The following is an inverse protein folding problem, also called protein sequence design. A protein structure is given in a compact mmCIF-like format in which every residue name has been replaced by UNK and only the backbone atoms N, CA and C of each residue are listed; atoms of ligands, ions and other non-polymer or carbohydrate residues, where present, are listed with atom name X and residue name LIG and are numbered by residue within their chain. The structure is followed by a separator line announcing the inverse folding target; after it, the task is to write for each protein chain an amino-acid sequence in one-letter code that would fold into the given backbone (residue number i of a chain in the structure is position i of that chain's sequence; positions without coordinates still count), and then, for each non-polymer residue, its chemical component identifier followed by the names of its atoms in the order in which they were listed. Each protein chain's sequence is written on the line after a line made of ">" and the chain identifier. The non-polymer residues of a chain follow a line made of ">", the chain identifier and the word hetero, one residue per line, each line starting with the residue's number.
data_IF_359614908521
#
_entry.id   IF_359614908521
#
_cell.length_a   1.000
_cell.length_b   1.000
_cell.length_c   1.000
_cell.angle_alpha   90.00
_cell.angle_beta   90.00
_cell.angle_gamma   90.00
#
_symmetry.space_group_name_H-M   'P 1'
#
loop_
_entity.id
_entity.type
_entity.pdbx_description
1 polymer ?
#
# COMPACT_ATOMS: atom_id res chain seq x y z
N UNK A 1 43.98 -78.26 -19.98
CA UNK A 1 42.16 -78.26 -20.04
C UNK A 1 42.19 -76.42 -19.05
N UNK A 2 41.86 -75.30 -20.10
CA UNK A 2 41.86 -74.33 -19.89
C UNK A 2 40.29 -73.75 -19.26
N UNK A 3 39.88 -73.38 -18.65
CA UNK A 3 38.53 -72.44 -18.18
C UNK A 3 38.81 -71.35 -18.29
N UNK A 4 37.54 -71.25 -19.03
CA UNK A 4 37.05 -69.74 -20.20
C UNK A 4 36.09 -69.47 -19.17
N UNK A 5 36.43 -68.10 -18.30
CA UNK A 5 35.71 -67.25 -17.30
C UNK A 5 35.12 -66.22 -18.23
N UNK A 6 33.81 -66.02 -18.66
CA UNK A 6 33.10 -65.19 -19.15
C UNK A 6 32.85 -64.33 -17.97
N UNK A 7 33.49 -63.03 -17.54
CA UNK A 7 32.46 -61.81 -16.72
C UNK A 7 31.71 -60.74 -18.03
N UNK A 8 30.57 -60.62 -18.01
CA UNK A 8 29.87 -59.85 -18.60
C UNK A 8 29.47 -58.90 -17.27
N UNK A 9 30.14 -57.92 -18.13
CA UNK A 9 30.45 -56.43 -17.46
C UNK A 9 28.81 -55.75 -17.80
N UNK A 10 28.04 -55.76 -16.71
CA UNK A 10 26.59 -55.18 -16.74
C UNK A 10 26.39 -53.64 -16.69
N UNK A 11 26.80 -52.98 -17.77
CA UNK A 11 27.05 -51.50 -17.37
C UNK A 11 25.32 -51.56 -17.01
N UNK A 12 25.27 -50.73 -15.82
CA UNK A 12 24.13 -50.23 -15.18
C UNK A 12 24.41 -48.83 -15.29
N UNK A 13 23.09 -48.30 -16.64
CA UNK A 13 23.24 -47.09 -17.32
C UNK A 13 22.18 -46.68 -16.01
N UNK A 14 22.64 -46.03 -14.96
CA UNK A 14 21.67 -44.91 -13.85
C UNK A 14 21.03 -43.71 -15.06
N UNK A 15 20.06 -43.67 -15.26
CA UNK A 15 19.65 -42.96 -16.10
C UNK A 15 18.77 -41.95 -14.58
N UNK A 16 19.64 -40.78 -14.82
CA UNK A 16 19.46 -40.00 -13.01
C UNK A 16 18.21 -38.60 -14.44
N UNK A 17 17.25 -39.08 -13.56
CA UNK A 17 16.21 -38.40 -14.19
C UNK A 17 16.04 -36.89 -12.75
N UNK A 18 17.13 -36.00 -13.26
CA UNK A 18 16.81 -34.42 -13.35
C UNK A 18 15.74 -34.27 -13.59
N UNK A 19 14.25 -34.33 -13.06
CA UNK A 19 13.03 -33.63 -12.82
C UNK A 19 14.01 -32.11 -12.90
N UNK A 20 13.94 -31.39 -13.34
CA UNK A 20 14.00 -29.84 -13.30
C UNK A 20 12.64 -29.55 -13.16
N UNK A 21 12.18 -29.02 -11.30
CA UNK A 21 11.25 -28.64 -11.07
C UNK A 21 11.37 -27.08 -12.01
N UNK A 22 10.66 -26.76 -13.15
CA UNK A 22 10.62 -25.52 -13.62
C UNK A 22 9.43 -25.31 -12.43
N UNK A 23 10.17 -24.42 -11.65
CA UNK A 23 9.42 -23.25 -10.43
C UNK A 23 8.05 -22.59 -11.76
N UNK A 24 6.86 -22.78 -11.27
CA UNK A 24 6.29 -22.12 -12.25
C UNK A 24 6.40 -21.02 -12.16
N UNK A 25 7.02 -20.38 -12.73
CA UNK A 25 6.47 -18.62 -12.32
C UNK A 25 5.51 -18.34 -12.84
N UNK A 26 4.94 -17.31 -12.22
CA UNK A 26 3.63 -17.35 -12.50
C UNK A 26 4.41 -15.81 -12.94
N UNK A 27 3.63 -15.74 -14.14
CA UNK A 27 3.97 -14.40 -14.85
C UNK A 27 2.52 -13.80 -14.70
N UNK A 28 2.58 -12.80 -13.57
CA UNK A 28 1.54 -11.87 -13.66
C UNK A 28 1.01 -10.98 -14.82
N UNK A 29 1.67 -11.89 -15.81
CA UNK A 29 1.23 -10.91 -16.92
C UNK A 29 1.41 -11.69 -18.61
N UNK A 30 0.26 -12.10 -18.44
CA UNK A 30 0.08 -13.44 -19.40
C UNK A 30 -0.12 -12.64 -21.26
N UNK A 31 -0.52 -11.46 -20.75
CA UNK A 31 -0.82 -10.59 -22.02
C UNK A 31 0.41 -9.29 -22.13
N UNK A 32 1.46 -9.61 -22.63
CA UNK A 32 2.73 -8.56 -22.21
C UNK A 32 1.83 -7.29 -24.00
N UNK A 33 1.43 -8.56 -24.46
CA UNK A 33 1.61 -7.77 -26.11
C UNK A 33 0.22 -6.92 -26.15
N UNK A 34 -0.82 -7.19 -25.04
CA UNK A 34 -2.63 -6.78 -24.94
C UNK A 34 -2.31 -5.10 -24.41
N UNK A 35 -3.05 -3.81 -24.78
CA UNK A 35 -3.19 -2.93 -24.18
C UNK A 35 -3.23 -2.10 -24.94
N UNK A 36 -3.11 -0.65 -24.34
CA UNK A 36 -3.44 0.83 -24.91
C UNK A 36 -2.25 2.08 -24.15
N UNK A 37 -2.15 2.84 -24.65
CA UNK A 37 -1.55 4.18 -24.60
C UNK A 37 -2.59 5.13 -24.16
N UNK A 38 -2.35 5.40 -22.64
CA UNK A 38 -3.36 6.19 -22.24
C UNK A 38 -2.15 7.70 -21.61
N UNK A 39 -3.18 9.08 -22.51
CA UNK A 39 -1.85 10.60 -22.12
C UNK A 39 -2.88 10.83 -20.64
N UNK A 40 -1.53 10.92 -19.42
CA UNK A 40 -2.32 11.67 -18.57
C UNK A 40 -2.43 13.10 -18.77
N UNK A 41 -3.84 13.55 -18.10
CA UNK A 41 -4.69 14.49 -18.72
C UNK A 41 -3.92 15.60 -17.04
N UNK A 42 -4.64 16.86 -17.28
CA UNK A 42 -4.20 17.79 -16.09
C UNK A 42 -5.16 17.20 -15.10
N UNK A 43 -4.80 17.26 -14.00
CA UNK A 43 -5.25 16.37 -12.53
C UNK A 43 -5.47 15.36 -12.50
N UNK A 44 -5.18 14.47 -13.30
CA UNK A 44 -5.51 12.87 -13.33
C UNK A 44 -4.11 12.67 -12.54
N UNK A 45 -4.27 11.80 -12.18
CA UNK A 45 -3.21 10.65 -10.38
C UNK A 45 -3.38 8.63 -10.94
N UNK A 46 -2.15 8.64 -11.07
CA UNK A 46 -1.66 6.83 -11.39
C UNK A 46 -3.27 6.61 -10.81
N UNK A 47 -3.56 6.38 -9.45
CA UNK A 47 -4.50 5.78 -8.82
C UNK A 47 -5.77 6.42 -9.24
N UNK A 48 -6.16 7.16 -9.79
CA UNK A 48 -7.61 7.59 -10.73
C UNK A 48 -7.22 6.64 -11.99
N UNK A 49 -6.53 6.59 -12.45
CA UNK A 49 -5.86 6.07 -14.23
C UNK A 49 -6.19 5.47 -13.63
N UNK A 50 -5.14 3.91 -13.08
CA UNK A 50 -5.48 2.46 -12.30
C UNK A 50 -7.04 1.99 -12.22
N UNK A 51 -7.55 3.10 -11.19
CA UNK A 51 -9.44 2.61 -10.90
C UNK A 51 -10.07 2.62 -11.66
N UNK A 52 -9.99 3.81 -12.81
CA UNK A 52 -10.80 3.73 -13.88
C UNK A 52 -10.74 2.90 -15.42
N UNK A 53 -10.07 2.04 -14.82
CA UNK A 53 -8.99 1.05 -15.86
C UNK A 53 -9.86 0.02 -15.17
N UNK A 54 -9.57 -0.40 -13.92
CA UNK A 54 -10.26 -1.37 -13.03
C UNK A 54 -8.80 -2.52 -13.36
N UNK A 55 -7.76 -1.64 -13.52
CA UNK A 55 -6.13 -2.28 -13.05
C UNK A 55 -5.94 -2.28 -11.57
N UNK A 56 -5.10 -2.69 -11.02
CA UNK A 56 -4.49 -3.15 -9.35
C UNK A 56 -3.18 -1.60 -10.27
N UNK A 57 -3.33 -0.75 -8.96
CA UNK A 57 -2.38 0.32 -8.96
C UNK A 57 -0.52 0.13 -9.37
N UNK A 58 -0.58 -1.20 -8.41
CA UNK A 58 0.79 -1.93 -8.22
C UNK A 58 1.62 -2.16 -9.87
N UNK A 59 -0.32 -2.87 -10.46
CA UNK A 59 0.28 -3.32 -11.52
C UNK A 59 0.51 -2.32 -12.99
N UNK A 60 -0.26 -0.71 -12.75
CA UNK A 60 0.18 -0.03 -13.74
C UNK A 60 1.34 0.52 -13.05
N UNK A 61 1.82 0.98 -12.19
CA UNK A 61 2.97 1.47 -11.84
C UNK A 61 3.92 0.86 -11.90
N UNK A 62 4.38 -0.80 -11.90
CA UNK A 62 5.24 -1.63 -12.81
C UNK A 62 5.20 -1.66 -14.30
N UNK A 63 4.26 -1.88 -15.17
CA UNK A 63 4.40 -1.49 -16.37
C UNK A 63 4.77 -0.80 -17.13
N UNK A 64 4.71 0.92 -16.11
CA UNK A 64 5.37 1.75 -16.64
C UNK A 64 6.77 2.06 -16.09
N UNK A 65 7.31 1.32 -15.37
CA UNK A 65 8.55 1.29 -14.39
C UNK A 65 8.32 3.08 -13.57
N UNK A 66 7.41 3.09 -13.36
CA UNK A 66 6.90 3.58 -12.24
C UNK A 66 7.55 4.02 -10.68
N UNK A 67 8.39 4.71 -10.61
CA UNK A 67 9.20 4.59 -9.10
C UNK A 67 8.19 5.02 -7.90
N UNK A 68 8.08 6.63 -8.38
CA UNK A 68 6.59 6.87 -7.34
C UNK A 68 5.22 8.01 -8.04
N UNK A 69 4.60 7.29 -7.98
CA UNK A 69 3.09 7.53 -8.41
C UNK A 69 2.39 9.06 -8.16
N UNK A 70 3.16 9.64 -7.28
CA UNK A 70 3.12 10.93 -6.96
C UNK A 70 3.45 12.05 -8.22
N UNK A 71 4.49 11.60 -8.88
CA UNK A 71 5.41 12.26 -9.78
C UNK A 71 5.29 11.77 -11.30
N UNK A 72 4.08 11.59 -11.93
CA UNK A 72 3.47 11.27 -12.65
C UNK A 72 2.49 12.88 -13.18
N UNK A 73 3.12 13.43 -14.81
CA UNK A 73 3.39 14.28 -15.07
C UNK A 73 2.05 14.36 -16.38
N UNK A 74 1.26 15.91 -16.65
CA UNK A 74 0.84 16.00 -17.69
C UNK A 74 1.39 15.66 -19.23
N UNK A 75 0.90 14.76 -19.94
CA UNK A 75 1.17 14.41 -21.38
C UNK A 75 1.80 13.33 -21.03
N UNK A 76 1.96 12.57 -19.65
CA UNK A 76 3.22 11.55 -20.04
C UNK A 76 2.20 10.13 -20.22
N UNK A 77 2.75 9.42 -21.50
CA UNK A 77 2.28 8.19 -21.76
C UNK A 77 2.21 7.14 -20.99
N UNK A 78 1.21 6.30 -20.45
CA UNK A 78 1.17 5.11 -19.95
C UNK A 78 0.57 4.29 -20.70
N UNK A 79 1.59 2.89 -20.80
CA UNK A 79 0.65 1.69 -21.02
C UNK A 79 -0.08 1.06 -19.67
N UNK A 80 -1.02 0.46 -20.53
CA UNK A 80 -2.66 0.18 -19.86
C UNK A 80 -2.61 -1.50 -20.05
N UNK A 81 -2.19 -2.13 -19.25
CA UNK A 81 -1.90 -3.49 -19.63
C UNK A 81 -3.44 -3.94 -19.28
N UNK A 82 -4.29 -5.12 -20.35
CA UNK A 82 -5.37 -5.45 -20.69
C UNK A 82 -6.45 -4.66 -21.21
N UNK A 83 -5.70 -3.43 -21.18
CA UNK A 83 -7.53 -2.29 -22.23
C UNK A 83 -7.53 -2.55 -23.47
N UNK A 84 -8.71 -2.48 -23.73
CA UNK A 84 -8.87 -2.40 -25.23
C UNK A 84 -9.92 -1.05 -25.52
N UNK A 85 -9.53 -0.14 -25.02
CA UNK A 85 -9.73 1.49 -24.88
C UNK A 85 -9.73 2.17 -24.12
N UNK A 86 -8.79 3.66 -24.70
CA UNK A 86 -9.30 4.47 -23.94
C UNK A 86 -10.55 5.38 -22.99
N UNK A 87 -10.09 5.36 -21.71
CA UNK A 87 -11.38 5.68 -20.69
C UNK A 87 -11.20 7.00 -20.66
N UNK A 88 -12.44 7.78 -20.42
CA UNK A 88 -12.27 9.42 -20.17
C UNK A 88 -12.45 9.18 -18.49
N UNK A 89 -11.39 9.23 -18.11
CA UNK A 89 -11.19 10.04 -16.88
C UNK A 89 -11.98 10.78 -15.91
N UNK A 90 -12.79 11.34 -15.23
CA UNK A 90 -13.78 12.27 -14.63
C UNK A 90 -12.80 13.11 -14.17
N UNK A 91 -12.59 14.44 -14.22
CA UNK A 91 -11.55 15.84 -13.73
C UNK A 91 -11.98 15.41 -11.83
N UNK A 92 -11.08 15.32 -11.30
CA UNK A 92 -11.37 15.59 -9.66
C UNK A 92 -12.38 16.68 -9.41
N UNK A 93 -14.11 15.99 -9.23
CA UNK A 93 -14.67 17.53 -8.77
C UNK A 93 -14.66 17.50 -7.36
N UNK A 94 -14.74 19.01 -7.21
CA UNK A 94 -14.37 19.35 -5.55
C UNK A 94 -16.05 18.92 -5.14
N UNK A 95 -16.45 18.18 -5.18
CA UNK A 95 -17.81 17.90 -4.61
C UNK A 95 -18.10 16.25 -4.62
N UNK A 96 -17.62 15.62 -3.96
CA UNK A 96 -18.12 14.72 -3.17
C UNK A 96 -19.22 14.42 -2.98
N UNK A 97 -20.62 14.11 -3.48
CA UNK A 97 -21.73 13.82 -3.11
C UNK A 97 -21.10 13.26 -2.33
N UNK A 98 -21.65 13.02 -1.06
CA UNK A 98 -21.83 12.29 0.32
C UNK A 98 -23.54 11.69 -0.14
N UNK A 99 -23.61 10.23 -0.61
CA UNK A 99 -24.65 9.65 -0.28
C UNK A 99 -24.74 9.42 1.13
N UNK A 100 -25.91 9.87 1.77
CA UNK A 100 -26.55 10.09 3.10
C UNK A 100 -26.20 8.23 3.45
N UNK A 101 -25.06 7.78 4.00
CA UNK A 101 -25.03 6.91 4.79
C UNK A 101 -25.54 6.98 6.06
N UNK A 102 -26.19 6.17 6.58
CA UNK A 102 -26.99 6.53 7.81
C UNK A 102 -25.70 6.29 8.85
N UNK A 103 -25.61 7.03 9.71
CA UNK A 103 -24.63 7.21 10.38
C UNK A 103 -25.00 6.12 11.51
N UNK A 104 -23.30 5.24 11.74
CA UNK A 104 -22.84 3.98 11.80
C UNK A 104 -22.53 4.43 13.70
N UNK A 105 -22.75 4.17 14.57
CA UNK A 105 -22.73 4.36 15.94
C UNK A 105 -20.88 5.09 16.49
N UNK A 106 -21.15 6.35 16.66
CA UNK A 106 -19.77 6.82 16.81
C UNK A 106 -19.24 6.39 17.63
N UNK A 107 -18.10 5.89 17.66
CA UNK A 107 -17.17 5.69 19.01
C UNK A 107 -16.72 6.82 19.48
N UNK A 108 -17.30 6.99 21.05
CA UNK A 108 -17.05 8.52 21.65
C UNK A 108 -15.14 8.00 22.00
N UNK A 109 -14.72 9.13 21.66
CA UNK A 109 -12.91 9.39 21.56
C UNK A 109 -13.05 9.21 23.50
N UNK A 110 -11.80 8.16 23.37
CA UNK A 110 -11.65 7.31 24.72
C UNK A 110 -10.10 7.45 24.96
N UNK A 111 -9.51 8.27 25.66
CA UNK A 111 -7.88 8.30 25.86
C UNK A 111 -7.16 6.98 25.95
N UNK A 112 -6.20 6.60 25.34
CA UNK A 112 -5.63 5.40 25.46
C UNK A 112 -6.01 4.24 25.07
N UNK A 113 -6.82 4.29 24.56
CA UNK A 113 -7.70 3.33 23.09
C UNK A 113 -6.83 2.80 22.26
N UNK A 114 -6.22 3.85 21.91
CA UNK A 114 -4.38 3.84 20.85
C UNK A 114 -3.35 3.48 21.27
N UNK A 115 -2.22 3.25 21.31
CA UNK A 115 -0.96 3.75 21.27
C UNK A 115 -0.60 4.27 20.64
N UNK A 116 0.87 5.07 20.89
CA UNK A 116 1.58 5.97 20.14
C UNK A 116 2.13 4.84 18.80
N UNK A 117 2.12 5.12 17.58
CA UNK A 117 2.37 4.02 16.08
C UNK A 117 3.86 4.02 16.40
N UNK A 118 4.48 5.48 17.08
CA UNK A 118 6.10 5.61 16.80
C UNK A 118 6.55 6.33 17.91
N UNK A 119 7.98 6.23 18.04
CA UNK A 119 8.51 7.51 18.59
C UNK A 119 8.75 8.69 17.81
N UNK A 120 8.89 9.83 18.12
CA UNK A 120 8.99 10.67 17.54
C UNK A 120 8.74 12.02 17.93
N UNK A 121 8.90 13.09 16.96
CA UNK A 121 8.32 14.65 17.48
C UNK A 121 7.14 15.13 16.70
N UNK A 122 6.03 15.20 17.43
CA UNK A 122 4.68 15.59 16.45
C UNK A 122 4.87 17.02 16.31
N UNK A 123 5.21 17.23 14.84
CA UNK A 123 5.46 18.21 13.47
C UNK A 123 4.37 18.92 13.54
N UNK A 124 3.20 18.38 13.31
CA UNK A 124 1.59 18.83 12.59
C UNK A 124 0.98 17.86 13.45
N UNK A 125 -0.53 19.15 13.97
CA UNK A 125 -1.74 18.63 14.43
C UNK A 125 -2.93 18.42 13.36
N UNK A 126 -3.90 17.82 13.76
CA UNK A 126 -4.67 17.35 13.01
C UNK A 126 -5.55 19.31 13.05
N UNK A 127 -6.64 19.11 12.06
CA UNK A 127 -7.52 20.26 11.60
C UNK A 127 -7.16 21.31 10.39
N UNK A 128 -7.47 22.57 10.53
CA UNK A 128 -6.94 23.66 9.21
C UNK A 128 -5.27 23.88 9.55
N UNK A 129 -4.76 23.93 8.38
CA UNK A 129 -3.45 24.28 8.29
C UNK A 129 -2.77 24.81 6.74
N UNK A 130 -2.56 26.53 6.72
CA UNK A 130 -2.29 27.06 5.63
C UNK A 130 -3.72 26.92 4.34
N UNK A 131 -5.05 26.88 5.10
CA UNK A 131 -5.86 26.76 4.19
C UNK A 131 -6.57 25.67 4.12
N UNK A 132 -5.76 24.20 4.62
CA UNK A 132 -6.11 23.22 3.79
C UNK A 132 -6.46 22.26 4.60
N UNK A 133 -7.01 21.13 4.89
CA UNK A 133 -7.88 20.04 5.91
C UNK A 133 -6.57 18.94 6.32
N UNK A 134 -5.74 18.64 7.38
CA UNK A 134 -5.32 17.90 7.68
C UNK A 134 -6.07 16.84 8.35
N UNK A 135 -6.24 15.60 7.97
CA UNK A 135 -6.80 14.59 8.59
C UNK A 135 -6.27 13.81 9.38
N UNK A 136 -4.99 14.26 9.82
CA UNK A 136 -4.34 13.44 10.73
C UNK A 136 -3.28 14.11 11.80
N UNK A 137 -2.23 13.80 12.29
CA UNK A 137 -0.61 14.26 12.89
C UNK A 137 0.30 13.68 12.09
N UNK A 138 1.35 14.50 12.40
CA UNK A 138 2.92 14.17 11.75
C UNK A 138 3.42 14.21 12.69
N UNK A 139 4.05 13.01 12.36
CA UNK A 139 5.19 12.81 13.98
C UNK A 139 6.59 12.29 12.73
N UNK A 140 7.79 13.13 13.08
CA UNK A 140 8.99 13.55 12.78
C UNK A 140 9.95 12.21 13.40
N UNK A 141 10.31 11.41 12.66
CA UNK A 141 11.60 10.92 13.00
C UNK A 141 12.81 10.26 12.05
N UNK A 142 13.55 9.68 12.19
CA UNK A 142 14.32 9.59 11.27
C UNK A 142 14.21 8.50 10.16
N UNK A 143 14.43 8.41 9.14
CA UNK A 143 13.84 7.79 7.83
C UNK A 143 14.00 5.92 8.60
N UNK A 144 13.63 5.19 8.54
CA UNK A 144 13.93 3.60 9.11
C UNK A 144 13.59 3.48 10.48
N UNK A 145 12.60 4.88 11.33
CA UNK A 145 11.96 3.97 12.25
C UNK A 145 10.79 3.32 11.97
N UNK A 146 10.74 2.10 13.20
CA UNK A 146 9.83 1.01 13.38
C UNK A 146 8.75 2.18 13.61
N UNK A 147 7.45 1.63 13.01
CA UNK A 147 6.45 2.04 12.88
C UNK A 147 5.06 0.79 13.42
N UNK A 148 4.43 1.39 14.12
CA UNK A 148 3.94 -0.14 14.57
C UNK A 148 2.06 0.14 14.62
N UNK A 149 1.11 -1.06 14.46
CA UNK A 149 0.02 -1.11 14.65
C UNK A 149 -0.64 -0.41 16.30
N UNK A 150 -1.69 0.78 15.97
CA UNK A 150 -1.62 1.66 17.45
C UNK A 150 -3.17 0.88 18.24
N UNK A 151 -3.23 -0.33 17.39
CA UNK A 151 -4.21 -1.08 17.88
C UNK A 151 -4.67 -2.49 17.68
N UNK A 152 -4.68 -3.80 18.19
CA UNK A 152 -5.49 -4.81 17.12
C UNK A 152 -6.17 -4.37 16.22
N UNK A 153 -5.93 -4.96 14.73
CA UNK A 153 -6.73 -5.28 13.80
C UNK A 153 -6.32 -5.95 12.71
N UNK A 154 -7.17 -5.91 11.26
CA UNK A 154 -7.12 -6.29 10.09
C UNK A 154 -6.52 -5.20 8.82
N UNK A 155 -5.54 -5.73 8.31
CA UNK A 155 -4.67 -4.68 7.31
C UNK A 155 -5.50 -4.50 6.30
N UNK A 156 -6.73 -3.71 6.17
CA UNK A 156 -7.73 -3.60 4.22
C UNK A 156 -6.92 -3.07 3.88
N UNK A 157 -5.30 -2.37 3.91
CA UNK A 157 -4.68 -1.93 2.68
C UNK A 157 -3.17 -1.81 3.00
N UNK A 158 -2.57 -2.19 1.98
CA UNK A 158 -1.17 -2.37 1.87
C UNK A 158 -0.48 -1.98 0.35
N UNK A 159 0.17 -0.99 0.36
CA UNK A 159 0.60 -0.43 -1.01
C UNK A 159 0.75 1.40 -1.07
N UNK A 160 0.86 1.35 -2.41
CA UNK A 160 1.06 2.66 -2.77
C UNK A 160 -0.61 3.61 -2.81
N UNK A 161 -0.69 4.66 -2.03
CA UNK A 161 -2.02 4.94 -1.70
C UNK A 161 -2.48 6.28 -2.59
N UNK A 162 -3.65 6.79 -2.42
CA UNK A 162 -4.05 7.67 -3.17
C UNK A 162 -3.07 8.85 -3.24
N UNK A 163 -3.57 10.16 -4.20
CA UNK A 163 -2.21 11.16 -4.63
C UNK A 163 -2.12 11.56 -2.67
N UNK A 164 -0.39 11.56 -2.54
CA UNK A 164 -0.06 12.67 -1.73
C UNK A 164 0.32 11.42 -0.38
N UNK A 165 -0.47 10.34 -0.46
CA UNK A 165 0.04 9.62 0.92
C UNK A 165 1.33 8.81 0.80
N UNK A 166 1.56 8.11 -0.31
CA UNK A 166 2.63 7.72 -0.87
C UNK A 166 2.37 5.84 -0.37
N UNK A 167 3.58 5.59 0.22
CA UNK A 167 3.32 4.46 0.67
C UNK A 167 2.51 4.58 1.67
N UNK A 168 1.90 3.51 1.85
CA UNK A 168 0.44 3.66 3.00
C UNK A 168 0.28 2.11 3.55
N UNK A 169 -0.21 2.12 5.03
CA UNK A 169 -1.16 0.83 5.47
C UNK A 169 -2.36 1.58 6.32
N UNK A 170 -3.59 0.56 5.80
CA UNK A 170 -4.68 1.00 6.49
C UNK A 170 -5.21 -0.07 7.29
N UNK A 171 -5.67 -0.06 8.85
CA UNK A 171 -5.95 -1.37 9.37
C UNK A 171 -7.12 -0.72 9.88
N UNK A 172 -8.06 -1.51 9.74
CA UNK A 172 -9.29 -1.59 10.43
C UNK A 172 -9.72 -2.20 11.86
N UNK A 173 -9.95 -1.84 13.17
CA UNK A 173 -9.86 -1.88 14.41
C UNK A 173 -11.22 -2.64 14.70
N UNK A 174 -11.32 -2.72 15.98
CA UNK A 174 -12.55 -2.74 16.44
C UNK A 174 -13.72 -1.52 16.55
N UNK A 175 -14.85 -1.60 16.89
CA UNK A 175 -15.76 -0.28 16.92
C UNK A 175 -15.79 0.28 15.86
N UNK A 176 -15.56 0.47 14.62
CA UNK A 176 -15.36 0.83 13.71
C UNK A 176 -14.45 1.85 13.44
N UNK A 177 -13.06 1.67 14.30
CA UNK A 177 -12.17 2.55 14.20
C UNK A 177 -11.11 2.42 12.89
N UNK A 178 -10.40 3.29 12.59
CA UNK A 178 -9.72 2.50 10.88
C UNK A 178 -8.69 3.61 11.35
N UNK A 179 -7.35 3.01 11.24
CA UNK A 179 -5.55 4.06 11.00
C UNK A 179 -5.41 4.01 9.80
N UNK A 180 -4.89 5.06 9.55
CA UNK A 180 -4.03 5.33 8.48
C UNK A 180 -2.40 5.57 9.01
N UNK A 181 -1.46 5.04 8.19
CA UNK A 181 0.00 5.00 7.87
C UNK A 181 0.66 5.67 7.17
N UNK A 182 0.48 6.61 6.39
CA UNK A 182 1.20 7.16 5.60
C UNK A 182 2.74 7.37 5.27
N UNK A 183 3.53 7.76 4.04
CA UNK A 183 4.68 8.53 4.01
C UNK A 183 5.72 7.34 4.23
N UNK A 184 5.29 5.52 4.52
CA UNK A 184 6.58 4.80 4.45
C UNK A 184 7.09 4.46 3.74
N UNK A 185 8.75 4.61 4.36
CA UNK A 185 9.87 3.89 3.14
C UNK A 185 9.41 2.20 2.77
N UNK A 186 9.66 1.28 3.60
CA UNK A 186 8.96 0.27 3.44
C UNK A 186 7.60 -0.41 4.22
N UNK A 187 6.84 -1.30 3.48
CA UNK A 187 6.00 -1.57 4.32
C UNK A 187 5.97 -3.44 4.77
N UNK A 188 6.03 -3.93 5.69
CA UNK A 188 6.32 -5.07 6.11
C UNK A 188 5.17 -5.76 6.18
N UNK A 189 3.67 -5.65 6.35
CA UNK A 189 2.72 -6.16 6.33
C UNK A 189 1.75 -6.81 5.06
N UNK A 190 1.37 -7.59 4.72
CA UNK A 190 0.37 -7.74 3.90
C UNK A 190 -1.48 -7.34 3.79
N UNK A 191 -2.27 -7.15 2.76
CA UNK A 191 -3.40 -6.64 3.12
C UNK A 191 -4.05 -8.12 3.15
N UNK A 192 -5.19 -8.56 4.18
CA UNK A 192 -5.85 -9.38 4.91
C UNK A 192 -4.65 -9.97 6.37
N UNK A 193 -3.65 -9.56 6.45
CA UNK A 193 -2.86 -9.70 7.59
C UNK A 193 -4.21 -9.12 8.73
N UNK A 194 -4.09 -9.99 10.31
CA UNK A 194 -4.40 -9.58 11.57
C UNK A 194 -2.86 -9.31 12.39
N UNK A 195 -3.21 -8.00 12.47
CA UNK A 195 -2.26 -7.79 13.60
C UNK A 195 -2.32 -7.21 15.22
N UNK A 196 -1.06 -7.37 15.89
CA UNK A 196 -1.32 -7.02 17.55
C UNK A 196 -1.32 -5.27 17.57
N UNK A 197 -1.45 -4.95 18.45
CA UNK A 197 -1.25 -3.32 19.07
C UNK A 197 0.36 -3.71 19.54
N UNK A 198 0.86 -2.57 18.96
CA UNK A 198 2.35 -2.61 18.89
C UNK A 198 3.90 -3.46 17.93
N UNK A 199 2.41 -4.07 17.37
CA UNK A 199 3.27 -4.77 16.23
C UNK A 199 3.76 -3.88 15.03
N UNK A 200 5.20 -3.80 14.65
CA UNK A 200 5.80 -3.35 13.46
C UNK A 200 5.09 -3.45 12.47
N UNK A 201 4.73 -2.58 11.46
CA UNK A 201 3.65 -2.81 10.13
C UNK A 201 4.55 -2.02 9.31
N UNK A 202 5.50 -1.05 9.11
CA UNK A 202 6.08 -0.66 8.39
C UNK A 202 7.38 0.04 9.01
N UNK A 203 8.25 1.24 8.14
CA UNK A 203 9.16 1.97 8.38
C UNK A 203 8.98 3.12 8.03
N UNK A 204 9.35 3.99 8.92
CA UNK A 204 9.17 5.77 8.31
C UNK A 204 9.95 5.97 7.18
N UNK A 205 9.61 6.95 6.32
CA UNK A 205 9.88 7.14 5.24
C UNK A 205 9.71 8.69 5.00
N UNK A 206 9.57 9.18 3.41
CA UNK A 206 9.38 10.75 3.26
C UNK A 206 8.51 10.14 1.40
N UNK A 207 7.78 9.42 0.99
CA UNK A 207 7.44 8.68 0.21
C UNK A 207 5.98 9.53 -0.35
N UNK A 208 5.53 10.01 -1.51
CA UNK A 208 4.39 10.53 -1.93
C UNK A 208 4.81 12.12 -1.46
N UNK A 209 3.51 12.91 -1.43
CA UNK A 209 4.25 14.21 -0.83
C UNK A 209 4.21 14.77 0.40
N UNK A 210 5.33 14.56 0.90
CA UNK A 210 6.07 14.82 2.23
C UNK A 210 7.56 15.47 1.71
N UNK A 211 7.96 16.64 2.53
CA UNK A 211 9.17 17.47 2.94
C UNK A 211 10.42 16.62 3.66
N UNK A 212 9.90 15.53 4.31
CA UNK A 212 11.00 15.23 5.34
C UNK A 212 10.71 13.45 5.75
N UNK A 213 11.22 12.80 6.63
CA UNK A 213 10.75 11.83 6.88
C UNK A 213 9.99 11.81 8.19
N UNK A 214 8.67 11.32 8.21
CA UNK A 214 7.89 11.47 8.96
C UNK A 214 6.29 10.58 8.77
N UNK A 215 5.78 9.95 9.91
CA UNK A 215 4.61 9.44 9.82
C UNK A 215 3.46 10.43 9.45
N UNK A 216 2.59 10.46 8.64
CA UNK A 216 1.16 11.07 8.53
C UNK A 216 0.37 9.95 9.15
N UNK A 217 -0.15 9.93 10.54
CA UNK A 217 -1.07 9.24 11.04
C UNK A 217 -2.71 9.51 11.24
N UNK A 218 -3.50 8.69 10.83
CA UNK A 218 -4.88 9.12 10.84
C UNK A 218 -5.47 7.94 12.01
N UNK A 219 -7.08 8.52 12.38
CA UNK A 219 -7.43 8.07 12.93
C UNK A 219 -8.88 8.54 12.41
N UNK A 220 -9.99 7.37 11.67
CA UNK A 220 -11.09 7.28 11.12
C UNK A 220 -12.12 6.89 11.96
N UNK A 221 -12.82 7.33 12.24
CA UNK A 221 -14.42 6.76 12.66
C UNK A 221 -14.91 6.17 11.22
N UNK A 222 -15.06 5.09 10.42
CA UNK A 222 -15.26 4.74 9.76
C UNK A 222 -14.77 5.30 8.47
N UNK A 223 -15.38 5.81 7.72
CA UNK A 223 -14.22 7.24 6.87
C UNK A 223 -13.63 8.15 7.17
N UNK A 224 -14.50 9.19 8.35
CA UNK A 224 -14.60 10.08 8.78
C UNK A 224 -13.39 10.48 9.78
N UNK A 225 -12.59 11.48 9.66
CA UNK A 225 -11.10 11.64 9.92
C UNK A 225 -11.68 12.37 11.29
N UNK A 226 -10.84 11.53 12.16
CA UNK A 226 -11.13 12.34 13.65
C UNK A 226 -9.43 12.92 14.58
N UNK A 227 -9.18 13.45 15.71
CA UNK A 227 -8.45 14.18 15.91
C UNK A 227 -7.70 12.90 16.50
N UNK A 228 -6.65 12.50 16.07
CA UNK A 228 -5.50 11.24 16.91
C UNK A 228 -5.70 11.09 18.63
N UNK A 229 -4.98 12.26 18.94
CA UNK A 229 -4.55 13.27 20.08
C UNK A 229 -5.49 12.74 20.81
N UNK A 230 -7.17 13.05 20.53
CA UNK A 230 -7.70 12.48 21.44
C UNK A 230 -8.47 10.92 21.80
N UNK A 231 -7.98 9.58 20.93
CA UNK A 231 -7.65 8.04 21.17
C UNK A 231 -6.10 7.82 21.67
N UNK A 232 -5.03 8.65 21.68
CA UNK A 232 -3.79 8.65 22.13
C UNK A 232 -3.76 8.93 23.84
N UNK A 233 -2.52 8.36 24.35
CA UNK A 233 -2.25 8.39 25.84
C UNK A 233 -1.75 9.71 25.80
N UNK A 234 -1.65 10.34 26.41
CA UNK A 234 -1.58 11.79 27.09
C UNK A 234 -0.02 11.54 27.27
N UNK A 235 1.10 10.70 27.72
CA UNK A 235 1.93 10.99 27.76
C UNK A 235 2.91 10.09 26.46
N UNK A 236 3.60 10.05 25.99
CA UNK A 236 4.62 9.19 25.07
C UNK A 236 5.21 8.30 25.55
#
# INVERSE_FOLDING_TARGET
>A
MPFHNNFKLLFFIVFLFLTACQGFQFDPWPDRHYGIHHTVQKGQTLYRIASAYKIDLEVLRRANHIRDPSKIKEGMQLWIPGASRVRTIPKASSHSRSAKKKKAPTVKPRRGILIWPTKGTLTSSFGKRNGRKHEGIDIAAPKGTPICSAADGEVVFSGWGPTGYGKMVIIKHQHHLTTVYAHNSKILVKKGVRVKQGQKISLMGSTGRSTGPHLHFEVRNDTEPKNPIKYLPTKR
#
